data_IF_040603744767
#
_entry.id   IF_040603744767
#
_cell.length_a   1.000
_cell.length_b   1.000
_cell.length_c   1.000
_cell.angle_alpha   90.00
_cell.angle_beta   90.00
_cell.angle_gamma   90.00
#
_symmetry.space_group_name_H-M   'P 1'
#
loop_
_entity.id
_entity.type
_entity.pdbx_description
1 polymer ?
#
# COMPACT_ATOMS: atom_id res chain seq x y z
N UNK A 1 40.56 48.77 6.00
CA UNK A 1 40.87 47.32 5.74
C UNK A 1 41.10 47.08 4.35
N UNK A 2 42.48 46.67 4.14
CA UNK A 2 42.45 46.02 2.96
C UNK A 2 42.23 44.59 2.69
N UNK A 3 41.25 44.23 1.73
CA UNK A 3 41.43 42.85 1.41
C UNK A 3 41.59 42.89 -0.36
N UNK A 4 41.80 41.54 -0.52
CA UNK A 4 42.52 40.93 -1.78
C UNK A 4 41.04 40.24 -2.51
N UNK A 5 40.57 40.60 -3.32
CA UNK A 5 39.68 40.13 -4.32
C UNK A 5 40.24 39.09 -5.32
N UNK A 6 40.20 37.70 -5.46
CA UNK A 6 40.24 37.28 -6.79
C UNK A 6 39.15 37.06 -7.61
N UNK A 7 39.46 37.97 -9.06
CA UNK A 7 38.67 38.05 -10.00
C UNK A 7 38.86 37.09 -10.67
N UNK A 8 37.80 36.34 -11.94
CA UNK A 8 38.16 35.15 -12.96
C UNK A 8 37.44 36.37 -14.12
N UNK A 9 37.63 35.68 -15.47
CA UNK A 9 37.34 36.36 -16.57
C UNK A 9 37.39 38.06 -17.08
N UNK A 10 38.28 38.59 -16.44
CA UNK A 10 39.14 39.91 -16.58
C UNK A 10 39.85 39.47 -17.63
N UNK A 11 39.39 40.08 -19.04
CA UNK A 11 40.21 39.93 -20.89
C UNK A 11 40.42 41.36 -21.18
N UNK A 12 40.46 42.37 -20.41
CA UNK A 12 40.90 44.01 -21.07
C UNK A 12 40.92 44.76 -19.85
N UNK A 13 41.72 45.92 -20.67
CA UNK A 13 42.01 47.17 -19.59
C UNK A 13 40.44 47.45 -19.39
N UNK A 14 39.65 47.32 -20.23
CA UNK A 14 37.96 47.86 -20.23
C UNK A 14 37.24 47.52 -18.94
N UNK A 15 37.54 45.96 -18.72
CA UNK A 15 36.85 45.48 -17.50
C UNK A 15 37.25 46.23 -16.10
N UNK A 16 38.93 45.92 -16.63
CA UNK A 16 39.68 46.77 -15.07
C UNK A 16 38.92 47.70 -14.69
N UNK A 17 38.63 48.62 -15.89
CA UNK A 17 38.01 49.96 -15.38
C UNK A 17 36.53 50.11 -15.17
N UNK A 18 35.86 49.33 -15.68
CA UNK A 18 34.66 49.05 -15.18
C UNK A 18 34.57 48.67 -13.77
N UNK A 19 35.43 47.99 -13.45
CA UNK A 19 35.38 47.47 -11.98
C UNK A 19 35.27 48.42 -11.26
N UNK A 20 36.78 48.94 -11.32
CA UNK A 20 37.33 50.08 -10.77
C UNK A 20 36.68 51.24 -10.57
N UNK A 21 35.48 51.94 -11.41
CA UNK A 21 34.68 52.93 -11.47
C UNK A 21 33.43 52.12 -10.36
N UNK A 22 32.70 51.37 -10.41
CA UNK A 22 31.41 50.35 -10.28
C UNK A 22 32.31 50.51 -8.32
N UNK A 23 32.96 50.10 -8.42
CA UNK A 23 33.43 49.38 -6.71
C UNK A 23 33.67 50.79 -5.90
N UNK A 24 34.88 51.83 -6.57
CA UNK A 24 34.74 52.49 -6.22
C UNK A 24 33.67 54.23 -5.68
N UNK A 25 32.44 53.64 -6.35
CA UNK A 25 31.10 53.95 -5.55
C UNK A 25 30.38 53.47 -4.72
N UNK A 26 30.95 52.47 -4.11
CA UNK A 26 30.29 51.60 -2.72
C UNK A 26 30.68 52.61 -1.73
N UNK A 27 29.27 52.85 -0.69
CA UNK A 27 29.49 53.30 0.00
C UNK A 27 30.57 52.35 1.02
N UNK A 28 31.32 53.37 1.94
CA UNK A 28 32.42 52.46 2.92
C UNK A 28 33.97 52.05 1.89
N UNK A 29 33.81 52.32 0.38
CA UNK A 29 34.98 51.49 -0.05
C UNK A 29 36.46 53.22 0.01
N UNK A 30 37.14 52.75 0.49
CA UNK A 30 38.38 54.20 0.50
C UNK A 30 39.12 54.43 -0.99
N UNK A 31 39.61 53.08 -1.26
CA UNK A 31 40.82 52.97 -2.57
C UNK A 31 40.03 51.13 -3.21
N UNK A 32 40.17 51.12 -4.49
CA UNK A 32 40.38 49.99 -5.31
C UNK A 32 41.36 50.22 -6.36
N UNK A 33 42.18 49.24 -6.41
CA UNK A 33 43.03 49.01 -7.59
C UNK A 33 42.70 47.68 -7.92
N UNK A 34 42.71 47.21 -9.73
CA UNK A 34 42.48 45.76 -10.06
C UNK A 34 43.70 45.95 -10.77
N UNK A 35 44.05 44.58 -10.92
CA UNK A 35 45.33 44.15 -11.51
C UNK A 35 44.82 43.19 -12.74
N UNK A 36 45.25 43.37 -14.01
CA UNK A 36 44.99 42.36 -14.77
C UNK A 36 45.61 40.97 -14.81
N UNK A 37 46.84 41.73 -14.73
CA UNK A 37 48.02 39.97 -14.74
C UNK A 37 47.67 39.31 -13.29
N UNK A 38 47.59 39.58 -12.23
CA UNK A 38 47.20 39.20 -11.17
C UNK A 38 45.92 38.02 -11.10
N UNK A 39 45.12 38.82 -11.82
CA UNK A 39 43.91 38.43 -11.95
C UNK A 39 43.08 38.96 -10.37
N UNK A 40 43.33 40.09 -9.96
CA UNK A 40 42.75 40.40 -8.50
C UNK A 40 42.71 41.94 -7.97
N UNK A 41 41.55 41.92 -7.88
CA UNK A 41 41.63 43.87 -7.10
C UNK A 41 41.77 43.72 -5.39
N UNK A 42 42.32 44.49 -5.39
CA UNK A 42 42.62 45.20 -4.21
C UNK A 42 42.04 45.97 -3.70
N UNK A 43 41.01 46.29 -2.75
CA UNK A 43 39.64 47.32 -2.03
C UNK A 43 40.30 47.46 -0.96
N UNK A 44 40.29 48.59 -0.86
CA UNK A 44 40.83 49.22 1.10
C UNK A 44 39.02 49.89 1.24
N UNK A 45 38.89 49.01 2.39
CA UNK A 45 37.50 49.41 2.56
C UNK A 45 36.98 49.53 4.03
N UNK A 46 35.80 50.47 4.93
CA UNK A 46 35.27 50.07 6.18
C UNK A 46 34.66 49.49 6.18
N UNK A 47 34.79 48.21 7.21
CA UNK A 47 33.94 46.97 7.38
C UNK A 47 32.67 47.61 8.21
N UNK A 48 32.98 48.87 9.36
CA UNK A 48 31.98 49.51 9.67
C UNK A 48 30.55 49.85 8.60
N UNK A 49 30.87 50.45 8.06
CA UNK A 49 30.05 51.07 6.55
C UNK A 49 29.71 49.92 5.07
N UNK A 50 30.41 49.36 5.57
CA UNK A 50 30.23 48.61 3.70
C UNK A 50 30.95 46.97 4.05
N UNK A 51 30.63 45.73 3.49
CA UNK A 51 30.53 44.75 3.96
C UNK A 51 31.46 44.09 2.48
N UNK A 52 32.72 42.94 2.19
CA UNK A 52 33.14 42.18 1.64
C UNK A 52 32.57 41.46 1.12
N UNK A 53 31.49 41.29 1.37
CA UNK A 53 30.53 40.12 0.73
C UNK A 53 29.65 41.10 -0.51
N UNK A 54 29.00 42.46 -0.23
CA UNK A 54 28.82 43.43 -1.12
C UNK A 54 29.43 43.70 -2.27
N UNK A 55 30.82 44.00 -2.12
CA UNK A 55 31.51 44.12 -3.31
C UNK A 55 32.28 43.51 -3.98
N UNK A 56 32.05 41.79 -3.19
CA UNK A 56 32.22 40.88 -4.50
C UNK A 56 31.04 40.52 -5.31
N UNK A 57 29.99 40.72 -4.39
CA UNK A 57 28.37 40.79 -5.13
C UNK A 57 28.44 41.44 -6.43
N UNK A 58 28.78 42.91 -5.75
CA UNK A 58 28.41 43.80 -7.22
C UNK A 58 29.52 43.47 -8.19
N UNK A 59 30.61 43.21 -8.37
CA UNK A 59 31.61 42.30 -9.02
C UNK A 59 31.30 41.76 -9.51
N UNK A 60 30.45 40.22 -9.15
CA UNK A 60 29.56 39.18 -10.17
C UNK A 60 28.21 40.13 -10.68
N UNK A 61 27.93 41.12 -10.17
CA UNK A 61 26.91 41.81 -11.08
C UNK A 61 27.36 42.53 -12.46
N UNK A 62 28.32 42.56 -12.78
CA UNK A 62 29.19 42.93 -13.67
C UNK A 62 29.55 41.62 -14.60
N UNK A 63 29.22 40.81 -14.30
CA UNK A 63 29.41 39.66 -14.86
C UNK A 63 31.13 38.94 -14.75
N UNK A 64 31.64 39.56 -13.40
CA UNK A 64 33.13 39.31 -12.86
C UNK A 64 32.41 37.49 -11.65
N UNK A 65 33.31 36.12 -11.95
CA UNK A 65 33.01 35.53 -10.69
C UNK A 65 33.73 35.46 -10.08
N UNK A 66 34.05 35.54 -8.63
CA UNK A 66 34.81 35.89 -7.59
C UNK A 66 34.97 34.37 -6.63
N UNK A 67 36.17 34.23 -6.16
CA UNK A 67 36.59 32.76 -5.55
C UNK A 67 35.90 32.56 -4.16
N UNK A 68 35.67 33.91 -3.48
CA UNK A 68 34.96 33.94 -2.35
C UNK A 68 33.07 33.42 -2.12
N UNK A 69 32.74 34.20 -3.23
CA UNK A 69 30.76 33.76 -3.39
C UNK A 69 30.55 32.58 -3.94
N UNK A 70 31.49 32.45 -5.14
CA UNK A 70 31.65 30.94 -6.20
C UNK A 70 31.59 29.87 -4.78
N UNK A 71 32.42 29.55 -4.01
CA UNK A 71 32.35 28.72 -2.92
C UNK A 71 31.04 27.95 -2.17
N UNK A 72 30.57 29.75 -1.34
CA UNK A 72 29.00 29.24 -0.91
C UNK A 72 27.57 29.07 -2.17
N UNK A 73 27.81 29.58 -2.88
CA UNK A 73 27.15 29.55 -4.00
C UNK A 73 26.63 27.77 -4.47
N UNK A 74 28.47 27.60 -4.54
CA UNK A 74 28.30 26.10 -5.04
C UNK A 74 27.93 25.47 -4.16
N UNK A 75 27.88 25.53 -3.08
CA UNK A 75 27.89 24.88 -1.39
C UNK A 75 26.32 24.57 -1.56
N UNK A 76 25.66 26.34 -1.58
CA UNK A 76 23.67 26.31 -1.64
C UNK A 76 23.41 25.46 -2.78
N UNK A 77 23.98 25.78 -4.06
CA UNK A 77 23.32 24.93 -5.26
C UNK A 77 23.52 23.55 -5.29
N UNK A 78 24.54 23.06 -4.64
CA UNK A 78 24.91 21.71 -4.19
C UNK A 78 24.19 20.80 -3.17
N UNK A 79 23.46 21.42 -2.03
CA UNK A 79 23.03 21.29 -1.11
C UNK A 79 21.21 21.42 -1.60
N UNK A 80 21.26 22.16 -2.24
CA UNK A 80 19.83 22.47 -3.14
C UNK A 80 19.34 21.27 -3.91
N UNK A 81 20.61 20.99 -4.92
CA UNK A 81 20.14 19.72 -5.44
C UNK A 81 20.36 18.21 -4.86
N UNK A 82 20.64 18.31 -3.64
CA UNK A 82 20.88 17.02 -2.80
C UNK A 82 19.65 17.04 -2.41
N UNK A 83 18.95 18.22 -1.89
CA UNK A 83 17.47 18.13 -1.55
C UNK A 83 16.61 17.74 -1.96
N UNK A 84 16.43 18.52 -3.42
CA UNK A 84 15.70 18.48 -4.07
C UNK A 84 15.78 16.57 -4.95
N UNK A 85 16.57 16.16 -5.06
CA UNK A 85 17.13 14.68 -4.99
C UNK A 85 16.52 13.85 -3.94
N UNK A 86 17.20 14.35 -2.62
CA UNK A 86 16.51 13.04 -1.49
C UNK A 86 14.78 13.43 -0.89
N UNK A 87 14.40 14.17 -1.04
CA UNK A 87 12.73 14.89 -0.52
C UNK A 87 11.61 14.05 -1.50
N UNK A 88 11.95 14.02 -2.62
CA UNK A 88 11.25 13.08 -2.96
C UNK A 88 11.16 11.34 -3.09
N UNK A 89 12.34 11.01 -2.70
CA UNK A 89 12.93 9.59 -2.19
C UNK A 89 11.91 9.30 -1.10
N UNK A 90 12.31 10.72 0.21
CA UNK A 90 12.11 10.05 1.74
C UNK A 90 10.27 10.35 1.30
N UNK A 91 9.44 11.00 0.32
CA UNK A 91 8.14 10.78 0.10
C UNK A 91 7.79 9.61 -0.27
N UNK A 92 8.70 8.69 -1.12
CA UNK A 92 8.20 7.89 -1.53
C UNK A 92 8.11 6.50 -0.56
N UNK A 93 9.13 6.44 0.64
CA UNK A 93 9.80 6.06 1.74
C UNK A 93 8.65 6.12 2.39
N UNK A 94 8.15 7.15 2.99
CA UNK A 94 6.95 7.19 3.87
C UNK A 94 6.03 6.91 3.14
N UNK A 95 5.21 6.82 1.89
CA UNK A 95 4.41 6.70 1.14
C UNK A 95 4.42 5.57 1.10
N UNK A 96 5.69 4.49 1.35
CA UNK A 96 5.13 2.68 0.93
C UNK A 96 5.44 2.45 2.45
N UNK A 97 6.23 2.96 3.66
CA UNK A 97 6.14 2.50 5.09
C UNK A 97 4.59 3.24 5.25
N UNK A 98 3.45 4.10 5.33
CA UNK A 98 2.65 4.51 5.19
C UNK A 98 1.51 3.34 5.14
N UNK A 99 1.56 3.27 3.66
CA UNK A 99 0.90 2.09 2.73
C UNK A 99 0.77 0.86 3.67
N UNK A 100 1.90 0.25 3.58
CA UNK A 100 2.15 -0.95 5.02
C UNK A 100 1.77 -1.23 6.20
N UNK A 101 2.12 -0.06 6.86
CA UNK A 101 2.09 0.02 8.48
C UNK A 101 0.29 0.41 8.67
N UNK A 102 -0.48 1.43 7.57
CA UNK A 102 -1.52 1.99 7.58
C UNK A 102 -2.57 0.65 7.27
N UNK A 103 -2.45 -0.75 6.10
CA UNK A 103 -2.98 -1.94 6.19
C UNK A 103 -2.92 -2.88 7.09
N UNK A 104 -2.17 -2.37 8.21
CA UNK A 104 -1.69 -3.22 8.81
C UNK A 104 -2.44 -3.11 10.42
N UNK A 105 -2.62 -1.28 10.90
CA UNK A 105 -3.02 -0.90 12.05
C UNK A 105 -4.82 -0.86 11.35
N UNK A 106 -5.13 -0.43 10.24
CA UNK A 106 -6.57 -0.62 9.56
C UNK A 106 -6.84 -1.69 9.63
N UNK A 107 -6.38 -2.72 9.51
CA UNK A 107 -6.94 -4.29 9.68
C UNK A 107 -7.02 -4.85 11.06
N UNK A 108 -6.35 -4.22 12.13
CA UNK A 108 -6.51 -4.61 13.58
C UNK A 108 -7.93 -3.61 13.97
N UNK A 109 -7.95 -2.55 13.51
CA UNK A 109 -9.18 -2.08 13.80
C UNK A 109 -10.25 -2.50 13.35
N UNK A 110 -10.37 -3.37 12.37
CA UNK A 110 -11.41 -3.41 11.51
C UNK A 110 -11.48 -4.84 12.07
N UNK A 111 -10.58 -5.86 12.31
CA UNK A 111 -10.57 -7.22 13.33
C UNK A 111 -12.14 -7.24 14.07
N UNK A 112 -12.33 -6.21 15.69
CA UNK A 112 -13.68 -6.36 15.90
C UNK A 112 -14.67 -5.93 15.15
N UNK A 113 -14.63 -5.67 14.22
CA UNK A 113 -15.85 -5.31 13.21
C UNK A 113 -16.24 -6.11 12.67
N UNK A 114 -15.54 -7.36 12.19
CA UNK A 114 -15.82 -8.23 11.45
C UNK A 114 -16.02 -9.31 12.19
N UNK A 115 -15.83 -9.48 13.51
CA UNK A 115 -16.56 -10.45 14.86
C UNK A 115 -17.72 -10.15 14.44
N UNK A 116 -17.73 -8.91 14.48
CA UNK A 116 -19.57 -8.88 14.75
C UNK A 116 -20.46 -9.63 13.41
N UNK A 117 -21.64 -10.00 13.75
CA UNK A 117 -22.63 -10.90 12.72
C UNK A 117 -23.14 -10.32 11.94
N UNK A 118 -23.37 -8.50 12.73
CA UNK A 118 -24.35 -7.71 11.60
C UNK A 118 -23.73 -7.13 11.13
N UNK A 119 -21.95 -6.68 11.50
CA UNK A 119 -21.06 -6.12 10.07
C UNK A 119 -21.75 -5.65 8.88
N UNK A 120 -21.44 -6.81 8.26
CA UNK A 120 -21.69 -7.11 6.52
C UNK A 120 -23.15 -6.46 6.34
N UNK A 121 -24.28 -7.18 7.04
CA UNK A 121 -25.92 -6.68 6.88
C UNK A 121 -25.99 -4.66 7.06
N UNK A 122 -24.26 -4.22 8.24
CA UNK A 122 -24.78 -3.00 8.12
C UNK A 122 -24.29 -2.12 7.03
N UNK A 123 -23.20 -2.79 6.27
CA UNK A 123 -22.60 -2.66 4.78
C UNK A 123 -23.37 -2.23 3.95
N UNK A 124 -24.11 -3.46 3.99
CA UNK A 124 -25.08 -3.67 2.79
C UNK A 124 -26.06 -2.17 2.74
N UNK A 125 -26.38 -2.48 3.85
CA UNK A 125 -27.96 -1.06 4.39
C UNK A 125 -27.53 0.23 4.42
N UNK A 126 -25.84 0.61 4.37
CA UNK A 126 -25.16 1.90 4.22
C UNK A 126 -25.09 2.05 2.78
N UNK A 127 -24.82 1.16 2.26
CA UNK A 127 -24.54 1.24 0.72
C UNK A 127 -25.99 1.45 0.08
N UNK A 128 -26.80 0.74 0.06
CA UNK A 128 -28.57 0.83 0.16
C UNK A 128 -28.58 2.54 0.25
N UNK A 129 -28.08 2.73 1.73
CA UNK A 129 -28.85 4.34 1.49
C UNK A 129 -28.10 5.12 1.12
N UNK A 130 -26.56 5.49 0.93
CA UNK A 130 -25.66 5.76 0.34
C UNK A 130 -26.64 5.95 -1.68
N UNK A 131 -27.36 5.02 -1.99
CA UNK A 131 -27.73 4.61 -3.27
C UNK A 131 -29.49 5.43 -3.42
N UNK A 132 -30.01 5.16 -2.33
CA UNK A 132 -31.03 6.10 -2.18
C UNK A 132 -31.12 7.06 -1.93
N UNK A 133 -30.07 8.23 -0.97
CA UNK A 133 -29.80 9.36 -1.05
C UNK A 133 -29.24 9.88 -2.29
N UNK A 134 -28.47 9.40 -3.52
CA UNK A 134 -28.19 9.85 -4.37
C UNK A 134 -29.18 9.79 -5.48
N UNK A 135 -30.45 8.85 -5.26
CA UNK A 135 -31.71 9.00 -6.42
C UNK A 135 -32.41 9.99 -5.82
N UNK A 136 -32.45 10.04 -4.46
CA UNK A 136 -33.68 11.25 -4.03
C UNK A 136 -32.45 12.74 -4.43
N UNK A 137 -31.54 13.08 -4.20
CA UNK A 137 -31.12 14.25 -4.58
C UNK A 137 -30.95 14.50 -6.29
N UNK A 138 -30.45 13.33 -6.98
CA UNK A 138 -30.71 13.28 -8.44
C UNK A 138 -32.67 14.11 -8.55
N UNK A 139 -33.50 13.21 -8.42
CA UNK A 139 -34.85 13.36 -8.39
C UNK A 139 -35.06 15.24 -7.96
N UNK A 140 -34.69 15.24 -6.71
CA UNK A 140 -34.86 16.63 -6.80
C UNK A 140 -34.44 17.67 -7.37
N UNK A 141 -32.91 17.75 -7.60
CA UNK A 141 -32.27 19.01 -8.57
C UNK A 141 -33.11 18.80 -10.15
N UNK A 142 -33.82 17.86 -10.28
CA UNK A 142 -34.51 18.37 -11.60
C UNK A 142 -35.82 18.23 -11.36
N UNK A 143 -36.68 18.83 -9.96
CA UNK A 143 -37.88 18.93 -9.74
C UNK A 143 -38.76 17.85 -10.43
N UNK A 144 -38.24 16.57 -9.89
CA UNK A 144 -38.91 15.00 -10.48
C UNK A 144 -39.41 14.17 -9.11
N UNK A 145 -39.17 15.20 -7.70
CA UNK A 145 -39.94 14.41 -6.43
C UNK A 145 -41.12 13.00 -6.61
N UNK A 146 -41.99 13.75 -7.67
CA UNK A 146 -43.01 12.80 -7.60
C UNK A 146 -42.97 11.50 -8.33
N UNK A 147 -44.20 10.72 -7.69
CA UNK A 147 -43.92 9.28 -8.00
C UNK A 147 -44.15 8.96 -9.64
N UNK A 148 -44.54 10.39 -10.31
CA UNK A 148 -44.41 10.24 -12.05
C UNK A 148 -42.73 10.47 -12.28
N UNK A 149 -41.84 11.52 -11.83
CA UNK A 149 -41.07 11.87 -11.88
C UNK A 149 -40.13 10.31 -11.88
N UNK A 150 -40.57 9.55 -11.36
CA UNK A 150 -39.77 8.45 -10.25
C UNK A 150 -39.64 7.50 -11.79
N UNK A 151 -40.96 7.28 -12.05
CA UNK A 151 -41.16 6.86 -13.37
C UNK A 151 -40.56 6.76 -14.88
N UNK A 152 -40.98 8.29 -14.91
CA UNK A 152 -39.77 9.34 -16.05
C UNK A 152 -38.54 9.10 -15.95
N UNK A 153 -37.69 8.48 -14.69
CA UNK A 153 -36.61 7.96 -14.44
C UNK A 153 -35.92 6.85 -14.10
N UNK A 154 -36.49 5.84 -14.34
CA UNK A 154 -36.81 4.60 -14.01
C UNK A 154 -35.72 4.04 -14.37
N UNK A 155 -35.11 4.15 -15.45
CA UNK A 155 -33.85 3.31 -16.20
C UNK A 155 -32.17 4.02 -15.17
N UNK A 156 -32.89 5.08 -14.45
CA UNK A 156 -31.84 5.85 -13.43
C UNK A 156 -31.42 5.09 -12.11
N UNK A 157 -32.45 4.87 -11.56
CA UNK A 157 -33.23 4.24 -10.67
C UNK A 157 -32.71 2.86 -10.34
N UNK A 158 -33.03 1.89 -11.50
CA UNK A 158 -32.57 0.82 -11.82
C UNK A 158 -31.17 0.44 -11.79
N UNK A 159 -30.52 0.88 -12.53
CA UNK A 159 -29.08 0.96 -12.72
C UNK A 159 -28.49 1.30 -11.61
N UNK A 160 -28.91 2.46 -10.91
CA UNK A 160 -27.81 2.80 -8.90
C UNK A 160 -28.58 1.69 -8.27
N UNK A 161 -29.62 1.26 -7.66
CA UNK A 161 -29.82 0.27 -7.13
C UNK A 161 -29.39 -0.96 -7.83
N UNK A 162 -29.46 -1.19 -8.66
CA UNK A 162 -28.89 -2.52 -9.93
C UNK A 162 -27.60 -2.73 -9.52
N UNK A 163 -26.59 -1.79 -9.58
CA UNK A 163 -25.07 -1.80 -9.50
C UNK A 163 -24.89 -1.50 -8.11
N UNK A 164 -25.74 -1.10 -7.02
CA UNK A 164 -25.37 -1.53 -5.75
C UNK A 164 -25.58 -3.35 -5.14
N UNK A 165 -26.27 -3.38 -5.86
CA UNK A 165 -27.03 -4.76 -5.16
C UNK A 165 -25.81 -5.75 -6.07
N UNK A 166 -25.99 -5.59 -6.89
CA UNK A 166 -24.74 -5.95 -8.16
C UNK A 166 -23.50 -6.13 -7.59
N UNK A 167 -22.75 -5.16 -7.15
CA UNK A 167 -21.31 -5.29 -6.47
C UNK A 167 -21.38 -5.72 -4.89
N UNK A 168 -22.38 -5.87 -4.17
CA UNK A 168 -22.38 -6.38 -3.37
C UNK A 168 -22.35 -7.92 -3.09
N UNK A 169 -23.57 -8.11 -4.38
CA UNK A 169 -23.80 -9.75 -4.89
C UNK A 169 -22.26 -10.86 -4.86
N UNK A 170 -21.39 -9.43 -5.69
CA UNK A 170 -20.34 -10.45 -6.75
C UNK A 170 -19.42 -10.32 -5.40
N UNK A 171 -19.07 -9.24 -4.28
CA UNK A 171 -18.72 -9.31 -3.33
C UNK A 171 -18.75 -10.45 -2.25
N UNK A 172 -19.55 -10.88 -2.08
CA UNK A 172 -20.21 -11.89 -1.15
C UNK A 172 -20.02 -13.54 -2.25
N UNK A 173 -20.20 -13.22 -3.36
CA UNK A 173 -20.58 -14.49 -3.89
C UNK A 173 -18.64 -14.92 -4.57
N UNK A 174 -18.21 -14.28 -5.14
CA UNK A 174 -16.61 -13.91 -5.52
C UNK A 174 -15.78 -13.38 -4.65
N UNK A 175 -15.78 -12.21 -4.08
CA UNK A 175 -14.60 -11.65 -3.27
C UNK A 175 -14.28 -12.27 -2.47
N UNK A 176 -14.94 -12.38 -1.26
CA UNK A 176 -14.61 -13.24 -0.01
C UNK A 176 -14.26 -14.37 -0.14
N UNK A 177 -14.80 -15.24 -0.85
CA UNK A 177 -14.93 -16.81 -1.10
C UNK A 177 -13.32 -16.82 -1.89
N UNK A 178 -12.76 -16.39 -2.64
CA UNK A 178 -11.62 -15.83 -2.84
C UNK A 178 -10.51 -15.33 -1.96
N UNK A 179 -10.91 -13.98 -1.20
CA UNK A 179 -9.69 -13.82 0.19
C UNK A 179 -9.70 -15.17 0.76
N UNK A 180 -10.64 -15.67 1.61
CA UNK A 180 -10.82 -16.75 2.14
C UNK A 180 -9.66 -17.67 1.55
N UNK A 181 -9.56 -18.04 0.81
CA UNK A 181 -8.84 -18.95 -0.22
C UNK A 181 -7.28 -18.63 -0.74
N UNK A 182 -7.06 -17.10 -0.62
CA UNK A 182 -5.68 -16.25 -0.59
C UNK A 182 -5.28 -16.15 0.45
N UNK A 183 -5.59 -16.16 1.56
CA UNK A 183 -5.43 -15.53 2.66
C UNK A 183 -4.76 -17.22 3.46
N UNK A 184 -5.44 -18.10 3.10
CA UNK A 184 -5.07 -19.80 2.54
C UNK A 184 -3.53 -19.94 2.30
N UNK A 185 -3.05 -19.30 1.46
CA UNK A 185 -1.47 -19.61 0.68
C UNK A 185 -0.65 -19.11 0.86
N UNK A 186 -0.33 -18.72 2.30
CA UNK A 186 0.45 -17.69 2.33
C UNK A 186 1.17 -18.13 3.72
N UNK A 187 1.00 -19.45 4.10
CA UNK A 187 1.24 -20.01 5.42
C UNK A 187 2.82 -20.46 4.97
N UNK A 188 3.85 -20.04 5.60
CA UNK A 188 5.11 -20.47 5.13
C UNK A 188 5.50 -21.74 4.65
N UNK A 189 6.55 -22.41 3.88
CA UNK A 189 7.73 -23.29 3.65
C UNK A 189 8.13 -23.83 5.19
N UNK A 190 7.30 -24.62 5.50
CA UNK A 190 7.68 -25.50 6.68
C UNK A 190 7.52 -26.83 6.02
N UNK A 191 8.71 -27.53 5.72
CA UNK A 191 9.42 -28.36 5.38
C UNK A 191 9.32 -29.17 6.95
N UNK A 192 8.21 -29.97 6.79
CA UNK A 192 8.16 -30.95 8.53
C UNK A 192 7.46 -32.05 7.84
N UNK A 193 8.64 -33.00 7.91
CA UNK A 193 8.54 -34.54 8.16
C UNK A 193 7.14 -34.60 8.84
N UNK A 194 5.84 -34.75 8.75
CA UNK A 194 4.66 -35.18 9.76
C UNK A 194 3.63 -35.77 9.00
N UNK A 195 2.75 -36.86 9.52
CA UNK A 195 1.61 -37.73 9.17
C UNK A 195 0.33 -35.84 8.80
N UNK A 196 0.14 -35.62 7.90
CA UNK A 196 -0.65 -34.24 7.63
C UNK A 196 -2.18 -35.18 7.84
N UNK A 197 -2.69 -34.84 8.47
CA UNK A 197 -4.39 -35.17 8.83
C UNK A 197 -5.21 -34.31 8.05
N UNK A 198 -6.91 -34.50 8.14
CA UNK A 198 -7.19 -33.11 6.83
C UNK A 198 -8.74 -33.33 8.57
N UNK A 199 -9.51 -32.34 8.53
CA UNK A 199 -10.29 -32.27 9.42
C UNK A 199 -11.35 -30.90 8.22
N UNK A 200 -12.49 -31.63 8.22
CA UNK A 200 -13.94 -30.88 7.71
C UNK A 200 -14.71 -29.98 8.44
N UNK A 201 -14.99 -28.78 8.88
CA UNK A 201 -15.68 -28.04 9.68
C UNK A 201 -16.70 -27.43 8.78
N UNK A 202 -18.06 -27.21 9.47
CA UNK A 202 -19.48 -26.26 9.43
C UNK A 202 -18.97 -25.59 10.29
N UNK A 203 -19.02 -24.08 9.60
CA UNK A 203 -19.00 -23.08 10.60
C UNK A 203 -20.49 -21.96 10.22
N UNK A 204 -20.82 -22.34 11.53
CA UNK A 204 -22.31 -20.87 11.38
C UNK A 204 -21.84 -19.67 11.49
N UNK A 205 -21.39 -19.20 10.50
CA UNK A 205 -20.83 -17.45 9.59
C UNK A 205 -22.30 -17.47 8.43
N UNK A 206 -22.84 -15.91 8.75
CA UNK A 206 -23.96 -15.64 8.48
C UNK A 206 -23.89 -14.93 7.60
N UNK A 207 -23.12 -14.82 6.44
CA UNK A 207 -22.63 -14.43 5.31
C UNK A 207 -20.62 -15.11 5.13
N UNK A 208 -20.19 -15.30 3.71
CA UNK A 208 -19.16 -15.37 3.54
C UNK A 208 -18.50 -14.41 4.09
N UNK A 209 -19.04 -13.41 3.72
CA UNK A 209 -18.05 -12.51 4.62
C UNK A 209 -17.23 -12.28 5.42
N UNK A 210 -17.19 -13.21 6.23
CA UNK A 210 -16.75 -13.95 7.77
C UNK A 210 -15.71 -14.83 7.21
N UNK A 211 -15.64 -15.64 6.37
CA UNK A 211 -15.19 -16.48 5.95
C UNK A 211 -13.36 -16.66 5.79
N UNK A 212 -12.83 -14.83 5.17
CA UNK A 212 -11.64 -14.71 5.51
C UNK A 212 -11.12 -14.42 6.89
N UNK A 213 -12.07 -14.44 7.60
CA UNK A 213 -11.61 -14.31 9.39
C UNK A 213 -11.60 -15.31 9.78
N UNK A 214 -12.29 -16.12 9.74
CA UNK A 214 -12.33 -17.69 9.93
C UNK A 214 -10.67 -18.22 9.36
N UNK A 215 -10.43 -18.28 8.18
CA UNK A 215 -9.46 -18.90 7.50
C UNK A 215 -8.13 -18.34 8.16
N UNK A 216 -8.27 -17.12 8.20
CA UNK A 216 -6.92 -16.26 9.20
C UNK A 216 -6.64 -17.00 10.44
N UNK A 217 -7.58 -17.20 11.01
CA UNK A 217 -7.96 -17.60 12.45
C UNK A 217 -7.21 -18.84 12.68
N UNK A 218 -7.93 -19.64 12.04
CA UNK A 218 -7.15 -20.81 11.64
C UNK A 218 -5.72 -21.30 11.63
N UNK A 219 -5.18 -20.25 10.66
CA UNK A 219 -3.76 -20.01 10.33
C UNK A 219 -3.46 -19.64 11.28
N UNK A 220 -3.39 -19.64 12.41
CA UNK A 220 -2.74 -18.75 13.61
C UNK A 220 -1.98 -20.34 14.50
N UNK A 221 -2.73 -21.17 14.24
CA UNK A 221 -2.29 -22.03 15.29
C UNK A 221 -1.38 -23.22 14.33
N UNK A 222 -0.27 -23.08 15.00
CA UNK A 222 1.08 -23.69 14.90
C UNK A 222 0.87 -25.55 14.64
N UNK A 223 0.99 -25.48 13.32
CA UNK A 223 0.78 -26.82 12.70
C UNK A 223 0.00 -26.91 11.85
N UNK A 224 -0.88 -26.06 11.65
CA UNK A 224 -2.14 -25.68 10.56
C UNK A 224 -1.17 -25.21 9.07
N UNK A 225 -1.25 -26.33 8.26
CA UNK A 225 -0.38 -26.49 6.89
C UNK A 225 -1.54 -25.19 5.67
N UNK A 226 -3.01 -25.65 5.49
CA UNK A 226 -3.39 -25.31 5.03
C UNK A 226 -4.97 -24.92 5.39
N UNK A 227 -5.61 -24.17 4.31
CA UNK A 227 -7.48 -24.11 5.06
C UNK A 227 -8.01 -23.87 3.71
N UNK A 228 -8.78 -24.68 3.63
CA UNK A 228 -9.18 -24.47 2.34
C UNK A 228 -11.16 -23.62 2.53
N UNK A 229 -11.63 -22.90 1.77
CA UNK A 229 -13.29 -22.52 2.07
C UNK A 229 -13.51 -22.96 0.78
N UNK A 230 -15.02 -23.61 1.17
CA UNK A 230 -15.82 -23.80 -0.06
C UNK A 230 -17.45 -23.35 0.83
N UNK A 231 -17.68 -22.83 -0.27
CA UNK A 231 -19.69 -21.97 0.00
C UNK A 231 -20.46 -23.53 0.08
N UNK A 232 -21.33 -23.27 1.05
CA UNK A 232 -21.81 -22.28 2.11
C UNK A 232 -21.13 -22.94 3.40
N UNK A 233 -20.54 -22.24 3.81
CA UNK A 233 -19.44 -22.25 5.44
C UNK A 233 -18.95 -23.40 5.53
N UNK A 234 -18.07 -24.02 4.52
CA UNK A 234 -17.35 -25.28 4.92
C UNK A 234 -16.02 -24.76 4.94
N UNK A 235 -15.04 -25.47 5.82
CA UNK A 235 -13.33 -24.88 5.79
C UNK A 235 -12.94 -26.68 5.92
N UNK A 236 -12.07 -26.95 5.21
CA UNK A 236 -11.28 -27.92 5.41
C UNK A 236 -9.74 -27.89 5.55
N UNK A 237 -9.47 -27.92 6.56
CA UNK A 237 -8.03 -27.74 7.25
C UNK A 237 -6.93 -28.80 7.06
N UNK A 238 -5.68 -28.52 6.84
CA UNK A 238 -5.20 -29.73 6.51
C UNK A 238 -3.93 -29.30 7.82
N UNK A 239 -3.68 -30.02 8.30
CA UNK A 239 -2.89 -30.09 9.93
C UNK A 239 -1.76 -30.85 10.21
N UNK A 240 -0.62 -30.93 11.11
CA UNK A 240 0.56 -31.67 11.09
C UNK A 240 -0.15 -32.34 12.56
N UNK A 241 -0.83 -33.71 12.80
CA UNK A 241 -1.08 -33.85 13.90
C UNK A 241 -0.04 -34.34 14.82
N UNK A 242 1.41 -34.27 14.80
CA UNK A 242 2.33 -34.38 15.85
C UNK A 242 2.29 -32.52 16.53
N UNK A 243 2.01 -31.78 16.08
CA UNK A 243 1.61 -30.40 16.40
C UNK A 243 0.49 -29.95 17.05
N UNK A 244 -0.41 -30.26 16.53
CA UNK A 244 -1.66 -29.53 16.60
C UNK A 244 -2.60 -30.89 16.81
N UNK A 245 -3.78 -30.79 17.53
CA UNK A 245 -4.84 -31.66 18.04
C UNK A 245 -6.24 -31.10 17.21
N UNK A 246 -7.04 -31.49 17.11
CA UNK A 246 -8.58 -31.17 16.81
C UNK A 246 -9.37 -30.43 17.95
N UNK A 247 -8.98 -30.98 19.51
CA UNK A 247 -9.79 -29.97 20.28
C UNK A 247 -8.80 -28.35 20.43
N UNK A 248 -7.58 -28.49 19.82
CA UNK A 248 -6.96 -27.26 19.78
C UNK A 248 -7.69 -26.63 18.95
N UNK A 249 -8.14 -26.70 17.55
CA UNK A 249 -8.51 -26.29 16.37
C UNK A 249 -9.65 -25.91 17.16
N UNK A 250 -10.58 -26.59 17.78
CA UNK A 250 -12.04 -25.97 18.15
C UNK A 250 -11.96 -24.91 19.24
N UNK A 251 -11.07 -25.09 20.02
CA UNK A 251 -10.75 -23.98 21.06
C UNK A 251 -10.80 -22.36 20.95
N UNK A 252 -10.75 -22.25 19.70
CA UNK A 252 -10.08 -21.29 18.88
C UNK A 252 -11.35 -20.15 19.71
N UNK A 253 -11.07 -19.36 19.75
CA UNK A 253 -11.89 -17.76 20.24
C UNK A 253 -13.06 -17.52 19.61
N UNK A 254 -12.85 -17.73 17.73
CA UNK A 254 -13.43 -17.39 16.80
C UNK A 254 -14.60 -18.55 17.03
N UNK A 255 -14.65 -19.35 17.25
CA UNK A 255 -15.79 -20.73 17.34
C UNK A 255 -17.38 -20.32 18.69
N UNK A 256 -16.68 -19.74 19.59
CA UNK A 256 -17.65 -19.16 20.70
C UNK A 256 -18.23 -18.18 19.76
N UNK A 257 -18.13 -17.49 19.13
CA UNK A 257 -18.99 -16.65 18.02
C UNK A 257 -19.58 -17.13 16.64
N UNK A 258 -18.88 -18.07 16.64
CA UNK A 258 -19.45 -18.78 15.08
C UNK A 258 -19.45 -20.39 15.55
N UNK A 259 -20.25 -21.06 16.19
CA UNK A 259 -20.42 -22.23 16.33
C UNK A 259 -19.64 -23.75 14.92
N UNK A 260 -18.59 -23.96 15.33
CA UNK A 260 -18.12 -25.55 14.32
C UNK A 260 -18.44 -26.44 14.56
N UNK A 261 -18.86 -27.71 13.58
CA UNK A 261 -19.34 -28.75 13.31
C UNK A 261 -18.28 -29.42 12.73
N UNK A 262 -17.31 -30.52 13.59
CA UNK A 262 -17.28 -31.53 12.40
C UNK A 262 -17.87 -32.87 11.39
N UNK A 263 -17.39 -32.66 9.80
CA UNK A 263 -18.73 -33.07 8.77
C UNK A 263 -17.65 -34.61 9.26
N UNK A 264 -15.85 -34.61 8.40
CA UNK A 264 -15.91 -36.12 8.45
C UNK A 264 -14.21 -35.60 8.46
N UNK A 265 -13.69 -36.97 9.04
CA UNK A 265 -12.34 -37.21 9.39
C UNK A 265 -11.54 -37.78 8.20
N UNK A 266 -10.79 -37.87 7.73
CA UNK A 266 -10.02 -38.42 6.66
C UNK A 266 -8.66 -39.04 7.32
N UNK A 267 -8.06 -40.03 7.56
CA UNK A 267 -6.85 -40.19 8.08
C UNK A 267 -6.34 -40.80 6.85
N UNK A 268 -4.88 -39.93 6.83
CA UNK A 268 -3.91 -40.57 5.75
C UNK A 268 -3.80 -41.84 5.11
N UNK A 269 -4.48 -42.38 4.67
CA UNK A 269 -3.92 -43.91 4.48
C UNK A 269 -2.45 -43.79 3.17
N UNK A 270 -1.90 -44.51 4.05
CA UNK A 270 -0.05 -45.00 3.43
C UNK A 270 -0.38 -45.16 2.48
N UNK A 271 0.74 -45.02 1.30
CA UNK A 271 1.14 -44.98 -0.04
C UNK A 271 1.02 -47.28 -0.14
N UNK A 272 0.79 -47.76 -1.03
CA UNK A 272 1.00 -49.05 -1.58
C UNK A 272 1.12 -48.97 -3.10
N UNK A 273 1.84 -49.86 -3.00
CA UNK A 273 3.21 -49.56 -4.41
C UNK A 273 1.92 -50.59 -5.43
N UNK A 274 2.55 -49.57 -6.62
CA UNK A 274 1.64 -50.12 -8.19
C UNK A 274 1.76 -51.48 -8.66
N UNK A 275 0.66 -52.20 -8.95
CA UNK A 275 0.90 -53.64 -9.82
C UNK A 275 -0.38 -53.26 -11.37
N UNK A 276 0.08 -52.86 -12.05
CA UNK A 276 -0.39 -52.86 -14.06
C UNK A 276 -0.24 -54.54 -13.88
N UNK A 277 -0.86 -55.45 -15.24
CA UNK A 277 -2.39 -55.41 -15.85
C UNK A 277 -2.27 -56.46 -15.85
N UNK A 278 -3.71 -56.71 -16.94
CA UNK A 278 -4.33 -58.10 -17.41
C UNK A 278 -5.67 -58.15 -16.71
N UNK A 279 -6.64 -58.80 -16.88
CA UNK A 279 -6.99 -59.04 -18.73
C UNK A 279 -8.62 -58.89 -18.98
N UNK A 280 -8.95 -58.59 -19.75
CA UNK A 280 -10.25 -58.75 -20.50
C UNK A 280 -10.84 -60.47 -20.77
N UNK A 281 -11.87 -60.90 -20.39
CA UNK A 281 -13.24 -62.22 -20.77
C UNK A 281 -14.25 -61.69 -20.18
N UNK A 282 -15.41 -61.86 -21.66
CA UNK A 282 -16.52 -61.54 -21.29
C UNK A 282 -16.82 -63.21 -21.14
N UNK A 283 -17.70 -63.42 -20.39
CA UNK A 283 -18.74 -64.93 -20.58
C UNK A 283 -19.73 -65.16 -19.23
N UNK A 284 -21.65 -65.00 -19.65
CA UNK A 284 -22.01 -66.48 -19.41
C UNK A 284 -22.75 -66.72 -18.33
N UNK A 285 -23.77 -67.10 -18.12
CA UNK A 285 -24.80 -67.80 -17.26
C UNK A 285 -24.68 -68.54 -16.47
N UNK A 286 -26.06 -68.34 -15.14
CA UNK A 286 -26.96 -69.45 -15.09
C UNK A 286 -26.17 -70.34 -13.72
N UNK A 287 -27.51 -70.16 -13.25
CA UNK A 287 -28.04 -71.32 -11.89
C UNK A 287 -27.30 -71.67 -11.07
N UNK A 288 -27.95 -71.95 -9.98
CA UNK A 288 -29.04 -72.58 -9.28
C UNK A 288 -28.83 -71.90 -7.27
N UNK A 289 -30.14 -72.65 -6.96
CA UNK A 289 -30.53 -73.19 -5.37
C UNK A 289 -30.33 -72.32 -4.83
N UNK A 290 -30.74 -72.14 -3.45
CA UNK A 290 -32.15 -72.28 -2.92
C UNK A 290 -32.42 -71.21 -1.51
N UNK A 291 -33.87 -71.46 -0.80
CA UNK A 291 -34.49 -71.53 -0.43
C UNK A 291 -35.48 -71.03 -0.17
#
# INVERSE_FOLDING_TARGET
MEKIIKIEGMHCKNCVRSIEKKISTLKGVKSVKVNLLENNAIVDFDPKVGSLEQIQTEIENLGYPTELNSKEKKSNNLLKGLAYGIVPHIGCIGFIVGSVLGVSILMQFFRPLLMSRYFFYGLVALSLGFATVSVVLYLKNNDLLSIRGLERKWKYVSITYGSTVGVNLALFLIVFPMLANVSAATGGDQLTVGSAEFITLSVDIPCSGHAPLISNELKTIVGVQEVKYSTPNIFTVRYDSGRTDKSEILKLAVFREYPAKILNETPSQGVSPPNTPNESSTSGCACCRGN
#
